data_IF_041757612483
#
_entry.id   IF_041757612483
#
_cell.length_a   1.000
_cell.length_b   1.000
_cell.length_c   1.000
_cell.angle_alpha   90.00
_cell.angle_beta   90.00
_cell.angle_gamma   90.00
#
_symmetry.space_group_name_H-M   'P 1'
#
loop_
_entity.id
_entity.type
_entity.pdbx_description
1 polymer ?
#
# COMPACT_ATOMS: atom_id res chain seq x y z
N UNK A 1 -7.98 2.26 -0.88
CA UNK A 1 -7.74 3.30 -0.21
C UNK A 1 -7.62 3.47 1.27
N UNK A 2 -7.27 4.68 1.32
CA UNK A 2 -7.21 5.25 2.55
C UNK A 2 -7.69 6.60 3.40
N UNK A 3 -8.58 6.94 4.12
CA UNK A 3 -9.07 7.80 3.94
C UNK A 3 -8.74 8.18 5.80
N UNK A 4 -7.90 9.40 5.97
CA UNK A 4 -7.15 9.57 7.02
C UNK A 4 -8.24 10.01 7.90
N UNK A 5 -8.50 9.84 9.12
CA UNK A 5 -9.38 11.36 10.07
C UNK A 5 -8.86 12.62 10.19
N UNK A 6 -9.48 13.70 10.10
CA UNK A 6 -9.18 15.31 10.45
C UNK A 6 -8.39 15.42 11.92
N UNK A 7 -8.22 13.90 13.01
CA UNK A 7 -7.78 13.63 14.12
C UNK A 7 -6.25 13.90 13.66
N UNK A 8 -6.29 12.97 12.64
CA UNK A 8 -4.51 12.50 12.51
C UNK A 8 -3.89 11.28 12.94
N UNK A 9 -4.63 10.24 13.68
CA UNK A 9 -4.16 9.35 14.13
C UNK A 9 -5.15 7.96 13.98
N UNK A 10 -6.43 7.79 13.08
CA UNK A 10 -6.72 7.01 12.48
C UNK A 10 -7.23 7.10 10.91
N UNK A 11 -7.51 5.69 10.59
CA UNK A 11 -8.18 5.91 8.73
C UNK A 11 -8.86 5.04 8.25
N UNK A 12 -10.34 5.23 7.97
CA UNK A 12 -10.71 3.82 7.24
C UNK A 12 -10.11 3.34 5.72
N UNK A 13 -9.52 2.19 6.38
CA UNK A 13 -8.64 1.64 5.14
C UNK A 13 -10.04 0.47 4.76
N UNK A 14 -9.97 0.92 3.24
CA UNK A 14 -10.83 0.15 2.32
C UNK A 14 -9.82 -0.54 0.95
N UNK A 15 -10.34 -1.89 0.82
CA UNK A 15 -9.72 -2.84 -0.14
C UNK A 15 -10.21 -3.17 -1.24
N UNK A 16 -9.85 -3.03 -2.23
CA UNK A 16 -10.45 -3.19 -3.84
C UNK A 16 -9.95 -3.84 -4.67
N UNK A 17 -11.23 -4.56 -5.88
CA UNK A 17 -10.49 -5.23 -6.47
C UNK A 17 -10.71 -4.67 -7.69
N UNK A 18 -9.89 -4.29 -8.88
CA UNK A 18 -10.46 -4.20 -10.43
C UNK A 18 -10.21 -5.27 -11.32
N UNK A 19 -11.37 -5.34 -11.72
CA UNK A 19 -11.31 -7.03 -12.23
C UNK A 19 -11.56 -6.51 -14.02
N UNK A 20 -11.14 -6.84 -15.23
CA UNK A 20 -11.81 -6.26 -16.16
C UNK A 20 -11.56 -7.80 -17.11
N UNK A 21 -12.64 -7.67 -17.84
CA UNK A 21 -12.93 -9.11 -18.48
C UNK A 21 -12.25 -8.81 -20.44
N UNK A 22 -10.95 -8.98 -20.69
CA UNK A 22 -10.43 -8.85 -21.92
C UNK A 22 -11.24 -10.43 -23.00
N UNK A 23 -11.82 -10.79 -22.58
CA UNK A 23 -12.78 -11.96 -23.83
C UNK A 23 -14.04 -11.28 -24.07
N UNK A 24 -14.22 -12.18 -25.63
CA UNK A 24 -15.87 -11.80 -25.77
C UNK A 24 -16.62 -12.88 -25.05
N UNK A 25 -16.54 -13.21 -24.04
CA UNK A 25 -16.88 -14.00 -23.60
C UNK A 25 -18.01 -13.51 -21.99
N UNK A 26 -19.38 -13.53 -22.27
CA UNK A 26 -20.28 -13.76 -20.60
C UNK A 26 -19.85 -14.67 -19.88
N UNK A 27 -19.81 -14.07 -18.58
CA UNK A 27 -19.78 -14.75 -17.61
C UNK A 27 -21.12 -14.13 -16.60
N UNK A 28 -21.88 -15.50 -16.43
CA UNK A 28 -22.99 -14.84 -15.90
C UNK A 28 -22.65 -15.59 -14.52
N UNK A 29 -23.08 -15.13 -13.64
CA UNK A 29 -23.51 -15.66 -12.26
C UNK A 29 -22.28 -16.82 -11.41
N UNK A 30 -21.25 -16.13 -11.88
CA UNK A 30 -19.62 -16.66 -11.22
C UNK A 30 -19.31 -16.43 -9.95
N UNK A 31 -18.54 -17.48 -9.06
CA UNK A 31 -17.60 -17.09 -7.99
C UNK A 31 -16.24 -16.52 -8.84
N UNK A 32 -15.98 -15.69 -8.10
CA UNK A 32 -14.26 -15.01 -8.58
C UNK A 32 -13.56 -15.48 -7.54
N UNK A 33 -12.24 -15.99 -7.36
CA UNK A 33 -11.21 -15.93 -6.73
C UNK A 33 -9.75 -15.31 -7.75
N UNK A 34 -9.29 -14.48 -6.56
CA UNK A 34 -7.85 -13.54 -7.15
C UNK A 34 -7.13 -14.71 -6.90
N UNK A 35 -5.97 -14.89 -7.72
CA UNK A 35 -4.58 -15.38 -7.01
C UNK A 35 -3.67 -14.63 -7.16
N UNK A 36 -2.55 -14.28 -6.24
CA UNK A 36 -1.50 -13.83 -5.92
C UNK A 36 -0.45 -14.63 -5.76
N UNK A 37 0.35 -14.23 -6.46
CA UNK A 37 1.84 -15.07 -5.91
C UNK A 37 2.33 -14.73 -7.70
N UNK A 38 3.58 -15.66 -7.69
CA UNK A 38 4.46 -15.20 -8.61
C UNK A 38 4.70 -17.19 -9.62
N UNK A 39 3.55 -16.80 -10.27
CA UNK A 39 3.00 -18.02 -11.20
C UNK A 39 4.23 -18.27 -11.87
N UNK A 40 5.16 -18.95 -12.09
CA UNK A 40 6.41 -19.85 -12.79
C UNK A 40 5.26 -20.10 -14.51
N UNK A 41 4.99 -19.49 -15.10
CA UNK A 41 4.34 -20.72 -16.27
C UNK A 41 5.79 -20.89 -17.62
N UNK A 42 5.89 -21.56 -17.76
CA UNK A 42 6.74 -22.07 -18.98
C UNK A 42 5.94 -22.01 -20.20
N UNK A 43 5.81 -21.36 -20.65
CA UNK A 43 5.33 -20.75 -21.77
C UNK A 43 4.31 -21.82 -23.34
N UNK A 44 3.37 -22.12 -22.27
CA UNK A 44 2.29 -23.19 -22.93
C UNK A 44 0.29 -22.85 -22.22
N UNK A 45 -0.04 -22.11 -22.51
CA UNK A 45 -1.31 -22.47 -21.66
C UNK A 45 -1.76 -23.39 -22.02
N UNK A 46 -1.36 -24.50 -21.05
CA UNK A 46 -2.68 -25.24 -20.15
C UNK A 46 -2.65 -24.93 -19.00
N UNK A 47 -3.86 -24.20 -18.87
CA UNK A 47 -4.91 -23.67 -17.44
C UNK A 47 -5.24 -25.01 -17.40
N UNK A 48 -4.60 -25.05 -16.30
CA UNK A 48 -5.33 -26.86 -15.50
C UNK A 48 -6.75 -26.62 -15.36
N UNK A 49 -7.17 -27.57 -15.61
CA UNK A 49 -8.59 -27.20 -15.68
C UNK A 49 -9.07 -27.42 -14.47
N UNK A 50 -8.94 -25.95 -13.92
CA UNK A 50 -10.01 -25.66 -12.95
C UNK A 50 -10.80 -26.49 -12.56
N UNK A 51 -10.27 -27.40 -10.82
CA UNK A 51 -11.62 -28.30 -10.46
C UNK A 51 -12.96 -27.42 -9.77
N UNK A 52 -13.43 -27.34 -10.46
CA UNK A 52 -15.23 -26.72 -9.89
C UNK A 52 -15.43 -27.75 -9.05
N UNK A 53 -15.28 -27.47 -7.75
CA UNK A 53 -15.64 -28.08 -6.52
C UNK A 53 -17.31 -26.81 -6.96
N UNK A 54 -17.77 -27.77 -7.23
CA UNK A 54 -19.24 -27.54 -7.00
C UNK A 54 -19.77 -27.41 -5.23
N UNK A 55 -19.57 -26.20 -4.53
CA UNK A 55 -19.62 -26.16 -3.48
C UNK A 55 -21.53 -25.82 -3.52
N UNK A 56 -22.14 -26.43 -3.15
CA UNK A 56 -23.44 -26.37 -3.24
C UNK A 56 -23.48 -25.04 -1.59
N UNK A 57 -23.86 -23.99 -1.42
CA UNK A 57 -24.67 -23.15 -1.03
C UNK A 57 -25.07 -21.60 -1.06
N UNK A 58 -25.73 -21.24 -1.34
CA UNK A 58 -26.07 -19.71 -1.48
C UNK A 58 -25.96 -18.77 0.12
N UNK A 59 -24.57 -18.18 -0.36
CA UNK A 59 -25.04 -17.53 1.01
C UNK A 59 -24.42 -16.06 0.19
N UNK A 60 -25.45 -15.25 0.04
CA UNK A 60 -25.96 -14.14 -0.16
C UNK A 60 -25.36 -12.72 0.36
N UNK A 61 -24.42 -13.35 1.43
CA UNK A 61 -23.67 -11.72 2.00
C UNK A 61 -22.72 -12.92 2.89
N UNK A 62 -21.95 -13.32 1.83
CA UNK A 62 -20.48 -14.20 2.87
C UNK A 62 -19.52 -12.93 2.41
N UNK A 63 -18.92 -12.43 3.49
CA UNK A 63 -17.23 -11.36 3.67
C UNK A 63 -16.43 -12.44 2.44
N UNK A 64 -15.78 -11.44 1.76
CA UNK A 64 -14.25 -12.12 1.25
C UNK A 64 -13.61 -13.15 1.85
N UNK A 65 -13.52 -13.88 2.08
CA UNK A 65 -12.09 -14.64 2.36
C UNK A 65 -10.90 -14.60 1.59
N UNK A 66 -9.94 -14.90 2.90
CA UNK A 66 -8.24 -14.93 2.55
C UNK A 66 -8.04 -17.22 2.42
N UNK A 67 -7.82 -17.46 1.58
CA UNK A 67 -7.03 -19.02 1.70
C UNK A 67 -5.89 -19.37 1.32
N UNK A 68 -4.82 -19.81 1.71
CA UNK A 68 -3.70 -20.29 1.43
C UNK A 68 -3.64 -21.93 0.23
N UNK A 69 -3.09 -21.52 -0.81
CA UNK A 69 -2.85 -22.31 -1.54
C UNK A 69 -1.24 -22.59 -1.73
N UNK A 70 -0.55 -23.41 -0.99
CA UNK A 70 0.60 -23.49 -0.86
C UNK A 70 1.47 -22.01 -0.79
N UNK A 71 2.47 -21.50 -1.34
CA UNK A 71 3.22 -20.05 -1.38
C UNK A 71 2.01 -19.32 -1.99
N UNK A 72 0.64 -19.47 -2.38
CA UNK A 72 -0.19 -18.43 -3.00
C UNK A 72 -1.13 -18.11 -2.06
N UNK A 73 -1.58 -16.56 -2.02
CA UNK A 73 -2.72 -16.13 -1.15
C UNK A 73 -3.86 -16.05 -2.37
N UNK A 74 -5.04 -16.93 -2.11
CA UNK A 74 -6.45 -16.74 -2.56
C UNK A 74 -7.26 -15.99 -1.93
N UNK A 75 -8.21 -14.78 -2.76
CA UNK A 75 -9.08 -13.98 -2.29
C UNK A 75 -10.00 -14.36 -2.73
N UNK A 76 -11.09 -14.99 -2.28
CA UNK A 76 -12.20 -15.63 -2.64
C UNK A 76 -13.26 -14.26 -2.45
N UNK A 77 -14.08 -13.85 -3.84
CA UNK A 77 -14.55 -12.51 -3.49
C UNK A 77 -15.95 -12.89 -3.21
N UNK A 78 -16.91 -12.42 -1.99
CA UNK A 78 -17.81 -12.71 -1.67
C UNK A 78 -19.13 -12.42 -2.91
N UNK A 79 -20.14 -13.59 -3.27
CA UNK A 79 -21.09 -13.69 -4.04
C UNK A 79 -20.46 -14.08 -4.96
N UNK A 80 -21.76 -14.24 -5.74
CA UNK A 80 -21.89 -14.27 -7.53
C UNK A 80 -21.74 -13.13 -8.06
N UNK A 81 -21.00 -13.07 -9.30
CA UNK A 81 -20.57 -11.79 -9.82
C UNK A 81 -21.11 -11.75 -11.15
N UNK A 82 -21.65 -11.07 -12.19
CA UNK A 82 -22.06 -11.26 -13.71
C UNK A 82 -20.68 -10.31 -13.96
N UNK A 83 -19.86 -10.85 -15.30
CA UNK A 83 -18.80 -9.83 -15.66
C UNK A 83 -19.26 -10.11 -17.62
N UNK A 84 -19.71 -9.41 -18.17
CA UNK A 84 -20.20 -9.20 -19.40
C UNK A 84 -18.62 -8.90 -19.91
N UNK A 85 -18.44 -9.23 -21.68
CA UNK A 85 -17.32 -9.23 -22.55
C UNK A 85 -17.11 -7.84 -22.43
N UNK A 86 -15.90 -7.69 -22.29
CA UNK A 86 -15.10 -6.46 -22.46
C UNK A 86 -15.73 -5.26 -21.22
N UNK A 87 -16.22 -6.24 -20.27
CA UNK A 87 -16.31 -5.04 -19.05
C UNK A 87 -15.72 -5.12 -18.10
N UNK A 88 -15.83 -4.15 -17.38
CA UNK A 88 -14.79 -4.07 -15.76
C UNK A 88 -15.67 -3.50 -14.54
N UNK A 89 -15.30 -4.08 -13.32
CA UNK A 89 -16.35 -4.08 -12.52
C UNK A 89 -14.93 -3.98 -11.18
N UNK A 90 -15.25 -3.05 -10.02
CA UNK A 90 -14.67 -3.22 -8.78
C UNK A 90 -15.36 -3.69 -7.81
N UNK A 91 -14.76 -4.65 -6.99
CA UNK A 91 -15.46 -5.48 -5.91
C UNK A 91 -14.17 -5.07 -4.40
N UNK A 92 -15.07 -5.00 -3.41
CA UNK A 92 -14.30 -5.17 -2.13
C UNK A 92 -13.81 -6.03 -1.90
N UNK A 93 -12.35 -6.51 -1.65
CA UNK A 93 -11.48 -7.40 -1.25
C UNK A 93 -11.87 -7.73 0.44
N UNK A 94 -11.95 -6.75 0.90
CA UNK A 94 -12.17 -7.02 2.72
C UNK A 94 -13.71 -5.77 3.24
N UNK A 95 -14.14 -6.00 4.02
CA UNK A 95 -15.19 -5.15 4.76
C UNK A 95 -14.08 -3.88 5.09
N UNK A 96 -14.90 -3.13 5.04
CA UNK A 96 -13.90 -1.51 5.53
C UNK A 96 -13.32 -1.56 6.69
N UNK A 97 -12.38 -1.31 7.32
CA UNK A 97 -11.27 -1.88 8.24
C UNK A 97 -11.17 0.09 9.04
N UNK A 98 -11.24 -0.08 10.14
CA UNK A 98 -10.62 1.12 10.88
C UNK A 98 -9.47 0.70 11.48
N UNK A 99 -8.17 1.59 10.74
CA UNK A 99 -6.50 1.60 11.05
C UNK A 99 -6.14 2.52 11.91
N UNK A 100 -4.92 2.48 12.76
CA UNK A 100 -4.16 3.25 13.21
C UNK A 100 -2.64 3.32 12.25
N UNK A 101 -2.42 4.69 12.11
CA UNK A 101 -1.29 4.89 11.56
C UNK A 101 -0.27 5.76 12.45
N UNK A 102 0.99 5.33 12.21
CA UNK A 102 2.08 6.45 12.45
C UNK A 102 2.53 7.04 11.30
N UNK A 103 2.62 8.50 11.32
CA UNK A 103 2.87 9.62 10.63
C UNK A 103 4.41 10.18 10.74
N UNK A 104 4.88 9.59 9.77
CA UNK A 104 6.98 10.14 9.80
C UNK A 104 6.98 11.15 8.80
N UNK A 105 7.97 12.11 8.83
CA UNK A 105 8.65 12.88 7.51
C UNK A 105 10.00 11.90 7.34
N UNK A 106 10.16 11.88 6.17
CA UNK A 106 11.24 10.76 5.41
C UNK A 106 12.04 12.11 5.10
N UNK A 107 13.32 12.01 5.41
CA UNK A 107 14.55 12.60 4.57
C UNK A 107 15.55 11.63 4.01
N UNK A 108 15.23 11.20 2.74
CA UNK A 108 16.54 10.43 2.16
C UNK A 108 17.38 11.02 1.14
N UNK A 109 18.85 10.69 1.59
CA UNK A 109 19.53 11.11 1.05
C UNK A 109 20.82 10.18 0.45
N UNK A 110 21.68 10.15 -0.39
CA UNK A 110 23.33 9.72 -0.53
C UNK A 110 24.31 10.33 -0.32
N UNK A 111 25.25 9.74 -0.30
CA UNK A 111 26.73 10.05 0.40
C UNK A 111 27.06 11.33 -0.64
N UNK A 112 26.43 11.67 -1.57
CA UNK A 112 27.25 12.61 -2.35
C UNK A 112 26.13 13.78 -2.34
N UNK A 113 24.97 13.75 -2.15
CA UNK A 113 23.80 14.85 -2.27
C UNK A 113 24.06 16.02 -1.37
N UNK A 114 23.71 17.43 -2.15
CA UNK A 114 23.50 18.33 -0.96
C UNK A 114 22.56 19.26 -1.57
N UNK A 115 21.61 18.99 -0.34
CA UNK A 115 20.20 19.31 -1.21
C UNK A 115 19.55 20.05 0.23
N UNK A 116 18.32 21.35 0.11
CA UNK A 116 17.59 21.68 0.88
C UNK A 116 16.09 21.89 0.24
N UNK A 117 15.01 20.87 0.80
CA UNK A 117 13.98 20.46 -0.13
C UNK A 117 12.98 20.25 1.11
N UNK A 118 11.79 19.90 0.94
CA UNK A 118 10.66 19.67 1.39
C UNK A 118 10.54 17.96 1.91
N UNK A 119 10.15 17.57 3.31
CA UNK A 119 10.45 16.25 3.69
C UNK A 119 9.17 15.42 3.08
N UNK A 120 9.54 14.11 2.93
CA UNK A 120 8.33 13.22 2.15
C UNK A 120 7.74 12.60 3.38
N UNK A 121 5.71 12.60 3.15
CA UNK A 121 4.85 12.55 4.41
C UNK A 121 5.03 10.77 3.90
N UNK A 122 5.48 10.19 5.32
CA UNK A 122 5.35 8.74 5.21
C UNK A 122 4.33 8.21 6.24
N UNK A 123 3.47 7.49 5.82
CA UNK A 123 2.42 6.69 6.92
C UNK A 123 2.86 5.31 6.71
N UNK A 124 2.80 4.89 8.02
CA UNK A 124 3.18 3.11 8.17
C UNK A 124 2.15 2.69 8.76
N UNK A 125 1.70 1.46 8.46
CA UNK A 125 0.26 0.62 8.78
C UNK A 125 0.54 -0.22 9.89
N UNK A 126 0.85 -1.09 11.02
CA UNK A 126 0.90 -2.38 11.18
C UNK A 126 -0.22 -3.12 10.72
N UNK A 127 0.31 -4.28 9.68
CA UNK A 127 -0.50 -5.45 9.47
C UNK A 127 -0.64 -6.12 10.69
N UNK A 128 -1.54 -5.90 11.52
CA UNK A 128 -1.94 -6.67 12.56
C UNK A 128 -3.20 -7.00 13.47
N UNK A 129 -3.92 -8.01 14.44
CA UNK A 129 -4.98 -8.58 14.65
C UNK A 129 -5.21 -7.18 15.31
N UNK A 130 -4.35 -6.46 16.33
CA UNK A 130 -4.89 -5.12 17.11
C UNK A 130 -4.87 -3.87 16.27
N UNK A 131 -4.51 -3.99 14.90
CA UNK A 131 -5.02 -2.73 14.07
C UNK A 131 -5.92 -2.76 13.29
N UNK A 132 -7.18 -3.93 13.40
CA UNK A 132 -8.19 -4.62 12.78
C UNK A 132 -7.56 -5.11 11.14
N UNK A 133 -6.62 -5.49 11.12
CA UNK A 133 -6.06 -6.22 9.99
C UNK A 133 -5.17 -7.40 10.12
N UNK A 134 -4.16 -7.82 9.93
CA UNK A 134 -3.52 -9.35 10.30
C UNK A 134 -4.03 -10.49 9.10
N UNK A 135 -4.58 -9.42 8.35
CA UNK A 135 -4.99 -9.98 6.77
C UNK A 135 -3.49 -10.03 5.54
N UNK A 136 -3.58 -11.01 4.77
CA UNK A 136 -2.36 -10.66 3.75
C UNK A 136 -2.67 -9.64 2.87
N UNK A 137 -2.17 -8.62 3.04
CA UNK A 137 -2.13 -7.07 1.80
C UNK A 137 -1.53 -7.54 0.62
N UNK A 138 -2.50 -7.69 -0.46
CA UNK A 138 -2.21 -7.50 -1.92
C UNK A 138 -1.08 -6.52 -2.44
N UNK A 139 -0.21 -7.01 -3.20
CA UNK A 139 0.43 -5.76 -3.61
C UNK A 139 -0.98 -4.55 -4.85
N UNK A 140 -0.55 -3.54 -4.68
CA UNK A 140 -1.51 -2.51 -5.51
C UNK A 140 -1.61 -0.86 -5.32
N UNK A 141 -2.38 -0.11 -5.96
CA UNK A 141 -2.15 1.31 -5.85
C UNK A 141 -2.98 1.54 -4.66
N UNK A 142 -2.66 2.16 -3.74
CA UNK A 142 -3.14 2.81 -2.45
C UNK A 142 -3.15 4.78 -2.49
N UNK A 143 -4.71 5.02 -2.64
CA UNK A 143 -4.70 5.94 -2.53
C UNK A 143 -5.45 6.70 -1.18
N UNK A 144 -4.57 7.91 -0.79
CA UNK A 144 -4.59 8.39 0.17
C UNK A 144 -5.68 9.33 0.00
N UNK A 145 -6.73 9.49 1.13
CA UNK A 145 -7.84 10.80 1.28
C UNK A 145 -7.60 11.22 2.71
N UNK A 146 -7.95 12.59 3.02
CA UNK A 146 -7.91 13.37 4.16
C UNK A 146 -9.42 13.74 4.23
N UNK A 147 -9.75 13.36 5.16
CA UNK A 147 -11.50 14.63 6.03
C UNK A 147 -11.02 16.09 6.22
N UNK A 148 -11.57 17.02 5.43
CA UNK A 148 -11.49 18.00 5.89
C UNK A 148 -12.32 18.64 6.90
N UNK A 149 -12.10 19.95 7.40
CA UNK A 149 -12.90 20.71 8.75
C UNK A 149 -14.19 20.79 8.61
N UNK A 150 -14.52 20.63 7.03
CA UNK A 150 -15.64 20.33 6.45
C UNK A 150 -16.89 18.75 6.42
N UNK A 151 -15.61 18.40 6.66
CA UNK A 151 -16.66 17.11 6.02
C UNK A 151 -16.19 16.47 5.43
N UNK A 152 -15.42 17.18 4.11
CA UNK A 152 -15.41 16.65 2.73
C UNK A 152 -14.41 15.94 2.84
N UNK A 153 -13.96 15.57 1.51
CA UNK A 153 -13.10 14.37 2.06
C UNK A 153 -12.51 14.59 0.14
N UNK A 154 -11.00 14.65 1.18
CA UNK A 154 -9.82 15.74 -0.26
C UNK A 154 -8.75 14.69 -0.85
N UNK A 155 -8.76 14.56 -1.59
CA UNK A 155 -7.02 14.14 -2.43
C UNK A 155 -6.36 14.06 -2.14
N UNK A 156 -4.70 13.55 -1.20
CA UNK A 156 -3.82 13.87 -0.43
C UNK A 156 -2.86 13.14 -1.28
N UNK A 157 -3.04 12.01 -1.84
CA UNK A 157 -1.87 11.56 -2.69
C UNK A 157 -1.98 9.85 -3.05
N UNK A 158 -0.98 9.34 -3.93
CA UNK A 158 -0.97 8.25 -4.00
C UNK A 158 0.18 7.66 -3.81
N UNK A 159 0.45 6.20 -3.71
CA UNK A 159 1.54 5.18 -3.55
C UNK A 159 1.16 3.65 -4.37
N UNK A 160 2.21 2.80 -4.47
CA UNK A 160 2.23 1.77 -4.45
C UNK A 160 2.65 0.78 -3.74
N UNK A 161 1.57 0.24 -2.94
CA UNK A 161 2.49 -0.80 -1.89
C UNK A 161 2.69 -2.33 -2.55
N UNK A 162 3.64 -2.76 -2.40
CA UNK A 162 3.98 -4.53 -2.15
C UNK A 162 3.26 -5.37 -1.40
N UNK A 163 3.24 -6.07 -1.30
CA UNK A 163 2.61 -7.35 -0.70
C UNK A 163 2.90 -7.12 0.33
N UNK A 164 2.28 -7.42 1.90
CA UNK A 164 2.38 -6.87 3.63
C UNK A 164 1.63 -8.05 4.07
N UNK A 165 2.43 -8.88 4.37
CA UNK A 165 2.36 -9.97 5.00
C UNK A 165 1.68 -9.80 6.38
N UNK A 166 0.69 -10.56 6.68
CA UNK A 166 0.24 -10.87 8.08
C UNK A 166 1.47 -10.14 9.31
N UNK A 167 1.36 -9.38 10.05
CA UNK A 167 2.70 -8.87 10.93
C UNK A 167 3.49 -7.98 10.49
N UNK A 168 3.55 -7.78 9.60
CA UNK A 168 4.77 -6.92 9.10
C UNK A 168 4.17 -4.83 8.79
N UNK A 169 4.63 -3.93 8.20
CA UNK A 169 3.81 -2.85 8.30
C UNK A 169 4.23 -2.41 6.61
N UNK A 170 2.65 -1.73 6.63
CA UNK A 170 2.90 -1.32 5.42
C UNK A 170 2.88 0.41 5.43
N UNK A 171 4.18 0.52 4.33
CA UNK A 171 4.41 2.06 4.35
C UNK A 171 4.09 2.66 2.98
N UNK A 172 3.97 3.89 2.58
CA UNK A 172 2.94 4.69 2.53
C UNK A 172 3.45 5.84 2.14
N UNK A 173 4.28 6.67 0.80
CA UNK A 173 4.65 7.74 0.77
C UNK A 173 3.08 8.75 -0.17
N UNK A 174 2.88 9.30 0.70
CA UNK A 174 2.09 10.57 -0.15
C UNK A 174 2.30 11.63 -1.17
N UNK A 175 3.72 12.47 -0.89
CA UNK A 175 3.65 13.53 -1.29
C UNK A 175 4.71 14.28 0.11
N UNK A 176 5.18 15.51 -0.22
CA UNK A 176 5.96 16.42 0.16
C UNK A 176 5.42 17.14 1.25
N UNK A 177 5.95 17.62 2.71
CA UNK A 177 5.21 18.43 3.36
C UNK A 177 5.90 19.91 2.85
N UNK A 178 4.78 20.78 3.05
CA UNK A 178 5.07 21.73 2.78
C UNK A 178 6.33 23.10 4.13
N UNK A 179 5.42 22.39 5.27
CA UNK A 179 5.99 23.09 6.55
C UNK A 179 6.96 22.46 7.05
N UNK A 180 8.04 21.07 6.63
CA UNK A 180 9.05 20.41 6.89
C UNK A 180 9.84 20.49 6.20
N UNK A 181 11.07 21.32 6.25
CA UNK A 181 12.24 21.05 5.26
C UNK A 181 13.58 20.49 6.09
N UNK A 182 14.19 19.68 4.95
CA UNK A 182 15.33 19.66 5.65
C UNK A 182 16.37 19.42 4.17
N UNK A 183 17.89 19.85 5.09
CA UNK A 183 18.88 20.54 4.77
C UNK A 183 20.07 19.52 4.53
N UNK A 184 21.05 19.31 3.66
CA UNK A 184 21.59 18.40 3.63
C UNK A 184 23.24 18.77 3.09
N UNK A 185 24.30 18.82 4.26
CA UNK A 185 25.80 20.11 3.67
C UNK A 185 26.82 19.01 4.08
N UNK A 186 27.19 18.57 2.82
CA UNK A 186 28.23 17.77 2.97
C UNK A 186 29.64 18.97 3.12
N UNK A 187 30.47 18.77 4.52
CA UNK A 187 31.24 19.83 5.06
C UNK A 187 32.53 19.49 4.33
N UNK A 188 32.91 18.18 4.49
CA UNK A 188 34.02 17.70 4.66
C UNK A 188 33.78 16.34 3.54
N UNK A 189 34.87 15.66 3.17
CA UNK A 189 35.12 14.82 1.91
C UNK A 189 36.38 14.70 1.63
N UNK A 190 36.88 13.43 2.53
CA UNK A 190 38.27 12.87 1.56
C UNK A 190 38.12 11.49 1.30
N UNK A 191 38.90 11.13 0.39
CA UNK A 191 38.77 9.83 -0.28
C UNK A 191 40.15 9.30 -0.43
N UNK A 192 40.72 8.46 0.33
CA UNK A 192 41.75 7.48 0.32
C UNK A 192 41.37 6.50 -0.77
N UNK A 193 42.80 5.65 -1.02
CA UNK A 193 43.09 4.64 -1.78
C UNK A 193 41.68 3.52 -0.91
N UNK A 194 41.95 3.23 0.06
CA UNK A 194 41.20 2.32 0.83
C UNK A 194 39.69 2.32 1.53
N UNK A 195 39.75 3.90 2.27
CA UNK A 195 38.86 4.45 2.82
C UNK A 195 38.09 5.76 2.15
N UNK A 196 37.04 6.16 2.77
CA UNK A 196 36.56 7.54 2.61
C UNK A 196 36.00 7.63 3.95
N UNK A 197 36.04 9.16 4.06
CA UNK A 197 36.00 9.69 5.33
C UNK A 197 35.06 11.42 4.80
N UNK A 198 33.77 11.16 5.30
CA UNK A 198 32.63 12.66 4.84
C UNK A 198 32.41 12.94 6.51
N UNK A 199 32.14 14.59 6.35
CA UNK A 199 31.82 14.73 7.16
C UNK A 199 30.14 15.49 7.01
N UNK A 200 29.05 15.68 7.26
CA UNK A 200 27.78 15.94 6.61
C UNK A 200 27.45 16.62 7.81
N UNK A 201 26.39 17.72 7.65
CA UNK A 201 25.58 18.50 8.30
C UNK A 201 24.27 18.04 7.60
N UNK A 202 23.29 17.69 8.80
CA UNK A 202 21.47 17.77 8.74
C UNK A 202 20.64 18.42 9.34
N UNK A 203 20.19 19.49 8.92
CA UNK A 203 19.21 20.66 9.66
C UNK A 203 17.94 20.40 8.96
N UNK A 204 16.82 20.44 10.18
CA UNK A 204 15.75 20.17 9.76
C UNK A 204 14.62 21.68 10.45
N UNK A 205 14.12 21.92 9.49
CA UNK A 205 13.23 22.63 10.27
C UNK A 205 12.06 22.24 9.93
N UNK A 206 11.43 22.92 11.28
CA UNK A 206 9.94 22.74 11.47
C UNK A 206 8.69 23.53 11.93
N UNK A 207 8.20 24.03 10.75
CA UNK A 207 7.35 25.12 10.95
C UNK A 207 5.59 24.84 11.55
N UNK A 208 5.82 23.85 11.76
CA UNK A 208 4.16 23.24 11.95
C UNK A 208 4.24 23.61 13.34
N UNK A 209 3.18 23.66 14.25
CA UNK A 209 3.02 24.02 15.93
C UNK A 209 3.11 22.56 16.55
N UNK A 210 3.41 21.14 16.25
CA UNK A 210 3.43 19.85 16.51
C UNK A 210 5.14 19.35 17.14
N UNK A 211 5.33 19.10 17.81
CA UNK A 211 6.36 17.71 17.45
C UNK A 211 6.20 16.85 16.70
N UNK A 212 6.97 16.28 15.68
CA UNK A 212 7.39 15.38 14.35
C UNK A 212 8.36 14.29 14.73
N UNK A 213 7.87 13.37 14.00
CA UNK A 213 8.81 11.92 13.96
C UNK A 213 9.28 12.09 12.44
N UNK A 214 10.86 12.03 12.92
CA UNK A 214 11.28 11.90 11.23
C UNK A 214 12.27 11.35 11.45
N UNK A 215 11.96 10.42 10.16
CA UNK A 215 13.22 8.84 9.66
C UNK A 215 14.15 10.02 8.80
N UNK A 216 15.36 9.42 8.68
CA UNK A 216 16.24 9.90 8.45
C UNK A 216 17.38 8.21 7.91
N UNK A 217 17.60 8.60 6.44
CA UNK A 217 18.26 7.66 5.71
C UNK A 217 19.22 7.71 5.03
N UNK A 218 20.83 7.47 4.95
CA UNK A 218 21.86 7.98 4.53
C UNK A 218 22.14 6.73 3.80
N UNK A 219 22.13 6.74 2.36
CA UNK A 219 22.88 5.35 1.58
C UNK A 219 24.38 5.62 1.21
N UNK A 220 25.24 5.36 2.19
CA UNK A 220 26.69 4.67 1.49
C UNK A 220 26.97 3.97 0.99
N UNK A 221 27.44 3.95 -0.35
CA UNK A 221 28.36 2.77 -1.04
C UNK A 221 29.32 3.02 -1.04
#
# INVERSE_FOLDING_TARGET
>A
RLILDESGNGAEFLAEAYIKNNSNLDFENVSLQLVEGNLKQNGHMNVPPLMMKTMNSPQENAEPQEDQLGDYHIYQLGGKIGLMGEESITTRLYSSKRVSFQKTYLFENDERSQREEPLAIEYQIANIKNNNLGVSLPQGKIQLYQTGNQGNIEFVGEDEIRQVPKGATATIVSGRAFDVMGKRTVLNYDRQRKSEEGTISIEVKNALASEIKIRMIEHIY
#
